data_IF_048506651436
#
_entry.id   IF_048506651436
#
_cell.length_a   1.000
_cell.length_b   1.000
_cell.length_c   1.000
_cell.angle_alpha   90.00
_cell.angle_beta   90.00
_cell.angle_gamma   90.00
#
_symmetry.space_group_name_H-M   'P 1'
#
loop_
_entity.id
_entity.type
_entity.pdbx_description
1 polymer ?
#
# COMPACT_ATOMS: atom_id res chain seq x y z
N UNK A 1 -14.37 -3.96 -1.07
CA UNK A 1 -12.85 -4.03 -1.69
C UNK A 1 -12.46 -2.75 -2.86
N UNK A 2 -11.56 -2.30 -2.19
CA UNK A 2 -11.11 -1.26 -3.28
C UNK A 2 -10.13 -1.88 -4.33
N UNK A 3 -10.75 -1.84 -5.52
CA UNK A 3 -10.28 -1.74 -6.68
C UNK A 3 -9.32 -0.97 -7.54
N UNK A 4 -8.28 -1.27 -7.99
CA UNK A 4 -7.31 -0.06 -8.41
C UNK A 4 -7.97 -0.32 -10.02
N UNK A 5 -8.67 0.84 -10.18
CA UNK A 5 -9.48 1.13 -11.57
C UNK A 5 -8.87 2.64 -12.21
N UNK A 6 -8.76 2.40 -13.01
CA UNK A 6 -8.25 3.61 -14.11
C UNK A 6 -9.49 3.90 -15.41
N UNK A 7 -9.53 4.65 -15.83
CA UNK A 7 -9.58 4.93 -17.04
C UNK A 7 -8.69 5.15 -18.04
N UNK A 8 -9.23 4.56 -19.39
CA UNK A 8 -8.46 4.32 -20.51
C UNK A 8 -8.10 3.05 -20.90
N UNK A 9 -6.97 2.84 -22.18
CA UNK A 9 -7.20 1.52 -22.54
C UNK A 9 -5.95 0.60 -21.89
N UNK A 10 -6.43 -0.95 -22.25
CA UNK A 10 -5.24 -2.10 -21.95
C UNK A 10 -4.08 -1.44 -23.06
N UNK A 11 -3.11 -1.91 -22.35
CA UNK A 11 -1.65 -1.38 -23.20
C UNK A 11 -0.98 -2.48 -24.04
N UNK A 12 -0.85 -2.05 -25.22
CA UNK A 12 -0.91 -3.12 -26.44
C UNK A 12 0.06 -3.99 -26.39
N UNK A 13 1.04 -3.60 -25.32
CA UNK A 13 2.20 -5.03 -24.85
C UNK A 13 2.07 -5.11 -23.25
N UNK A 14 2.06 -5.95 -22.56
CA UNK A 14 1.63 -6.64 -21.43
C UNK A 14 2.17 -8.06 -21.11
N UNK A 15 2.23 -7.67 -19.84
CA UNK A 15 3.07 -9.32 -18.95
C UNK A 15 1.71 -10.52 -19.68
N UNK A 16 2.05 -11.28 -19.82
CA UNK A 16 1.83 -12.99 -19.57
C UNK A 16 1.62 -13.33 -18.26
N UNK A 17 0.50 -13.70 -18.06
CA UNK A 17 0.23 -14.41 -16.78
C UNK A 17 1.28 -15.10 -15.75
N UNK A 18 2.18 -16.21 -16.44
CA UNK A 18 3.44 -16.35 -16.52
C UNK A 18 4.79 -15.74 -15.78
N UNK A 19 4.71 -14.61 -17.32
CA UNK A 19 5.46 -13.20 -16.69
C UNK A 19 5.41 -12.77 -15.31
N UNK A 20 3.75 -12.34 -14.80
CA UNK A 20 3.61 -11.66 -13.87
C UNK A 20 3.84 -12.67 -12.62
N UNK A 21 3.69 -13.65 -12.69
CA UNK A 21 3.71 -14.67 -11.50
C UNK A 21 5.19 -14.78 -10.91
N UNK A 22 6.22 -14.84 -11.99
CA UNK A 22 7.68 -14.50 -11.64
C UNK A 22 7.84 -13.60 -11.18
N UNK A 23 7.59 -12.11 -11.47
CA UNK A 23 7.75 -11.08 -11.16
C UNK A 23 7.32 -11.14 -9.80
N UNK A 24 5.65 -11.31 -9.50
CA UNK A 24 5.40 -11.40 -8.04
C UNK A 24 6.07 -12.22 -6.83
N UNK A 25 6.30 -13.48 -7.73
CA UNK A 25 7.14 -14.31 -6.64
C UNK A 25 8.27 -13.81 -6.09
N UNK A 26 9.22 -13.25 -6.97
CA UNK A 26 10.32 -12.72 -7.04
C UNK A 26 10.42 -11.49 -5.54
N UNK A 27 9.20 -10.47 -6.00
CA UNK A 27 8.86 -9.07 -5.01
C UNK A 27 8.54 -10.40 -3.92
N UNK A 28 7.79 -11.13 -3.74
CA UNK A 28 7.35 -11.35 -2.14
C UNK A 28 8.16 -11.68 -1.20
N UNK A 29 9.67 -12.55 -2.05
CA UNK A 29 10.71 -13.19 -1.47
C UNK A 29 11.83 -12.30 -0.68
N UNK A 30 11.48 -10.88 -0.99
CA UNK A 30 12.21 -9.56 -0.13
C UNK A 30 11.68 -9.25 0.40
N UNK A 31 10.01 -9.10 0.77
CA UNK A 31 9.35 -8.56 1.45
C UNK A 31 8.67 -9.87 2.64
N UNK A 32 9.30 -9.83 4.03
CA UNK A 32 8.94 -10.75 4.88
C UNK A 32 7.73 -10.40 5.67
N UNK A 33 7.24 -9.17 5.63
CA UNK A 33 5.72 -8.67 6.15
C UNK A 33 4.62 -8.99 5.41
N UNK A 34 4.98 -9.66 3.74
CA UNK A 34 3.99 -9.31 3.32
C UNK A 34 3.43 -11.09 3.01
N UNK A 35 4.39 -11.97 3.50
CA UNK A 35 4.25 -13.30 3.21
C UNK A 35 2.73 -14.55 3.65
N UNK A 36 1.79 -13.16 4.26
CA UNK A 36 0.56 -13.42 4.54
C UNK A 36 -0.06 -13.59 3.30
N UNK A 37 -0.03 -12.79 2.71
CA UNK A 37 -0.73 -12.27 1.03
C UNK A 37 -0.57 -13.76 0.29
N UNK A 38 -1.98 -14.10 -0.21
CA UNK A 38 -1.91 -14.85 -1.39
C UNK A 38 -2.40 -13.71 -2.63
N UNK A 39 -1.61 -14.50 -3.62
CA UNK A 39 -1.89 -14.01 -4.93
C UNK A 39 -2.27 -14.55 -6.00
N UNK A 40 -3.07 -14.41 -6.72
CA UNK A 40 -4.00 -14.89 -8.07
C UNK A 40 -3.59 -14.31 -8.94
N UNK A 41 -2.58 -14.78 -9.96
CA UNK A 41 -2.81 -13.89 -11.34
C UNK A 41 -3.78 -14.56 -12.31
N UNK A 42 -4.30 -13.65 -12.77
CA UNK A 42 -5.14 -13.78 -14.15
C UNK A 42 -4.51 -13.76 -15.49
N UNK A 43 -5.07 -14.07 -16.30
CA UNK A 43 -4.11 -13.64 -17.56
C UNK A 43 -4.87 -12.57 -18.28
N UNK A 44 -6.27 -12.65 -18.02
CA UNK A 44 -6.74 -11.35 -18.55
C UNK A 44 -7.61 -11.11 -17.26
N UNK A 45 -8.28 -9.45 -17.78
CA UNK A 45 -8.83 -8.40 -17.10
C UNK A 45 -10.09 -9.43 -16.34
N UNK A 46 -11.52 -10.08 -17.79
CA UNK A 46 -12.09 -10.75 -17.73
C UNK A 46 -11.67 -11.95 -16.68
N UNK A 47 -10.80 -12.97 -16.50
CA UNK A 47 -10.68 -13.78 -15.72
C UNK A 47 -10.55 -13.67 -14.52
N UNK A 48 -10.14 -12.15 -13.98
CA UNK A 48 -10.54 -11.35 -13.00
C UNK A 48 -11.64 -11.45 -12.20
N UNK A 49 -12.10 -10.85 -13.53
CA UNK A 49 -13.61 -9.89 -13.07
C UNK A 49 -14.61 -11.07 -12.67
N UNK A 50 -14.15 -12.18 -13.33
CA UNK A 50 -15.35 -13.36 -13.36
C UNK A 50 -15.06 -14.59 -12.18
N UNK A 51 -13.72 -14.43 -11.63
CA UNK A 51 -13.21 -15.11 -10.64
C UNK A 51 -13.66 -14.04 -9.31
N UNK A 52 -13.93 -13.02 -9.44
CA UNK A 52 -14.67 -11.81 -8.23
C UNK A 52 -16.06 -11.41 -8.48
N UNK A 53 -16.63 -12.26 -9.69
CA UNK A 53 -18.48 -11.95 -9.71
C UNK A 53 -18.48 -10.46 -9.74
N UNK A 54 -17.50 -9.72 -10.35
CA UNK A 54 -17.67 -7.87 -11.02
C UNK A 54 -18.21 -8.28 -12.57
N UNK A 55 -18.92 -6.77 -12.18
CA UNK A 55 -19.51 -6.54 -13.77
C UNK A 55 -18.52 -6.36 -14.81
N UNK A 56 -18.19 -6.49 -15.65
CA UNK A 56 -16.73 -5.88 -16.58
C UNK A 56 -17.62 -4.93 -17.64
N UNK A 57 -19.22 -4.25 -17.48
CA UNK A 57 -19.87 -3.62 -18.19
C UNK A 57 -19.20 -1.94 -18.33
N UNK A 58 -18.65 -1.31 -17.31
CA UNK A 58 -18.30 0.02 -16.64
C UNK A 58 -17.16 0.45 -17.57
N UNK A 59 -16.29 0.04 -18.56
CA UNK A 59 -15.45 0.29 -19.24
C UNK A 59 -14.09 0.84 -18.44
N UNK A 60 -14.04 0.32 -17.53
CA UNK A 60 -13.08 0.51 -16.71
C UNK A 60 -11.93 -0.25 -16.59
N UNK A 61 -10.05 -0.01 -16.44
CA UNK A 61 -9.74 -0.96 -16.34
C UNK A 61 -9.18 -1.18 -15.30
N UNK A 62 -9.26 -2.95 -14.51
CA UNK A 62 -9.28 -3.24 -12.98
C UNK A 62 -8.07 -4.15 -13.23
N UNK A 63 -6.57 -3.71 -12.62
CA UNK A 63 -5.18 -4.30 -12.69
C UNK A 63 -5.12 -5.14 -11.79
N UNK A 64 -5.83 -4.76 -10.45
CA UNK A 64 -5.63 -5.70 -9.73
C UNK A 64 -7.15 -5.53 -8.55
N UNK A 65 -7.42 -6.46 -7.58
CA UNK A 65 -8.54 -6.51 -6.68
C UNK A 65 -8.17 -7.05 -5.50
N UNK A 66 -8.53 -6.60 -3.98
CA UNK A 66 -8.00 -7.16 -2.96
C UNK A 66 -9.68 -8.34 -2.38
N UNK A 67 -9.33 -9.47 -1.83
CA UNK A 67 -10.40 -10.23 -1.68
C UNK A 67 -9.89 -10.39 -0.03
N UNK A 68 -10.62 -9.37 0.96
CA UNK A 68 -10.64 -9.16 2.01
C UNK A 68 -10.85 -10.50 2.88
N UNK A 69 -12.11 -10.86 2.19
CA UNK A 69 -12.44 -12.34 3.03
C UNK A 69 -11.07 -13.31 2.98
N UNK A 70 -11.48 -13.74 1.62
CA UNK A 70 -9.92 -14.63 1.22
C UNK A 70 -8.56 -14.31 1.63
N UNK A 71 -8.02 -12.84 1.70
CA UNK A 71 -6.67 -12.23 1.93
C UNK A 71 -5.77 -12.35 0.86
N UNK A 72 -6.67 -12.70 0.01
CA UNK A 72 -5.84 -12.80 -1.75
C UNK A 72 -6.47 -11.95 -2.44
N UNK A 73 -4.89 -11.17 -3.14
CA UNK A 73 -4.64 -10.36 -3.96
C UNK A 73 -4.71 -10.93 -5.32
N UNK A 74 -5.85 -10.57 -6.05
CA UNK A 74 -6.33 -10.96 -7.51
C UNK A 74 -5.01 -9.36 -8.32
N UNK A 75 -4.45 -10.14 -9.58
CA UNK A 75 -3.94 -9.32 -10.62
C UNK A 75 -4.27 -9.64 -11.96
N UNK A 76 -4.40 -8.77 -13.21
CA UNK A 76 -4.49 -9.06 -13.94
C UNK A 76 -3.43 -8.49 -15.38
N UNK A 77 -2.82 -9.62 -15.70
CA UNK A 77 -1.32 -9.31 -16.43
C UNK A 77 -1.88 -8.80 -17.74
N UNK A 78 -2.79 -8.36 -18.36
CA UNK A 78 -2.88 -8.54 -19.34
C UNK A 78 -3.33 -6.76 -19.62
N UNK A 79 -3.37 -6.30 -18.06
CA UNK A 79 -3.49 -4.66 -17.99
C UNK A 79 -2.65 -4.01 -17.57
N UNK A 80 -0.94 -4.88 -17.75
CA UNK A 80 0.11 -4.55 -16.89
C UNK A 80 1.23 -4.53 -17.76
N UNK A 81 1.63 -3.56 -18.33
CA UNK A 81 3.14 -3.54 -19.25
C UNK A 81 4.11 -3.67 -19.22
N UNK A 82 5.02 -3.94 -18.12
CA UNK A 82 5.86 -4.69 -17.75
C UNK A 82 6.34 -5.11 -16.31
N UNK A 83 7.08 -5.56 -16.36
CA UNK A 83 7.69 -5.62 -14.33
C UNK A 83 8.05 -4.56 -13.43
N UNK A 84 8.43 -3.36 -13.73
CA UNK A 84 7.98 -2.30 -13.06
C UNK A 84 6.54 -2.03 -12.70
N UNK A 85 6.00 -1.72 -13.48
CA UNK A 85 4.79 -1.60 -13.12
C UNK A 85 3.77 -2.90 -12.58
N UNK A 86 3.96 -4.05 -12.70
CA UNK A 86 3.77 -5.11 -11.90
C UNK A 86 4.05 -4.72 -10.28
N UNK A 87 5.11 -4.50 -9.98
CA UNK A 87 5.75 -4.37 -8.84
C UNK A 87 5.26 -3.41 -8.12
N UNK A 88 5.03 -1.86 -8.66
CA UNK A 88 4.43 -0.79 -8.42
C UNK A 88 2.66 -0.95 -7.95
N UNK A 89 2.00 -1.71 -8.79
CA UNK A 89 0.70 -2.24 -8.06
C UNK A 89 0.81 -3.23 -7.12
N UNK A 90 1.83 -4.58 -7.24
CA UNK A 90 1.94 -4.76 -5.68
C UNK A 90 2.48 -4.00 -4.63
N UNK A 91 3.37 -3.20 -4.68
CA UNK A 91 3.51 -2.22 -3.46
C UNK A 91 2.59 -1.33 -3.39
N UNK A 92 1.50 -0.89 -3.92
CA UNK A 92 0.31 0.14 -3.36
C UNK A 92 -0.50 -0.67 -2.87
N UNK A 93 -0.92 -2.15 -3.08
CA UNK A 93 -1.93 -3.16 -2.87
C UNK A 93 -1.30 -4.09 -1.71
N UNK A 94 -0.63 -4.30 -1.46
CA UNK A 94 -0.07 -4.74 -0.19
C UNK A 94 0.05 -3.22 0.75
N UNK A 95 0.35 -2.26 0.64
CA UNK A 95 0.64 -0.91 1.65
C UNK A 95 -0.89 -0.80 2.33
N UNK A 96 -2.10 -0.55 0.77
CA UNK A 96 -3.46 0.01 1.05
C UNK A 96 -4.16 -1.26 1.70
N UNK A 97 -4.02 -2.32 1.44
CA UNK A 97 -4.67 -3.60 2.27
C UNK A 97 -4.40 -4.29 3.29
N UNK A 98 -3.28 -4.84 3.03
CA UNK A 98 -2.78 -5.98 4.06
C UNK A 98 -1.87 -4.60 5.36
N UNK A 99 -1.49 -3.72 5.11
CA UNK A 99 -1.06 -2.48 6.09
C UNK A 99 0.39 -2.53 6.34
N UNK A 100 0.31 -1.22 6.80
CA UNK A 100 1.77 -1.33 7.19
C UNK A 100 2.41 -2.05 8.66
N UNK A 101 2.03 -2.06 9.26
CA UNK A 101 1.91 -3.24 10.39
C UNK A 101 2.55 -4.34 10.09
N UNK A 102 2.01 -5.00 9.20
CA UNK A 102 1.88 -6.58 8.54
C UNK A 102 3.41 -6.32 7.78
N UNK A 103 3.35 -5.52 6.97
CA UNK A 103 4.92 -5.34 6.30
C UNK A 103 6.16 -5.18 6.95
N UNK A 104 6.16 -4.11 8.09
CA UNK A 104 7.16 -3.66 8.67
C UNK A 104 7.59 -4.94 9.79
N UNK A 105 6.19 -5.61 10.40
CA UNK A 105 6.27 -6.82 11.20
C UNK A 105 6.32 -5.95 12.67
N UNK A 106 6.61 -6.66 13.74
CA UNK A 106 6.07 -6.26 14.49
C UNK A 106 7.61 -5.22 15.58
N UNK A 107 8.55 -6.15 15.42
CA UNK A 107 9.22 -4.71 15.53
C UNK A 107 10.33 -3.26 15.28
N UNK A 108 9.75 -3.48 13.64
CA UNK A 108 9.84 -2.01 13.29
C UNK A 108 9.28 -1.40 13.17
N UNK A 109 8.09 -2.21 13.15
CA UNK A 109 6.44 -1.25 13.48
C UNK A 109 6.36 -0.56 15.08
N UNK A 110 6.50 -1.37 16.23
CA UNK A 110 7.31 -0.68 17.38
C UNK A 110 8.03 0.40 17.32
N UNK A 111 8.89 0.15 16.54
CA UNK A 111 9.85 1.31 16.84
C UNK A 111 8.90 2.56 16.10
N UNK A 112 8.78 2.32 14.89
CA UNK A 112 7.86 3.06 14.42
C UNK A 112 7.02 4.36 15.11
N UNK A 113 5.94 3.75 15.82
CA UNK A 113 5.14 3.84 16.89
C UNK A 113 5.69 4.51 17.55
N UNK A 114 6.43 4.24 18.53
CA UNK A 114 7.21 4.56 19.44
C UNK A 114 7.68 5.95 19.25
N UNK A 115 8.67 5.79 17.81
CA UNK A 115 9.20 7.50 17.36
C UNK A 115 8.33 8.43 17.02
N UNK A 116 6.98 8.22 16.65
CA UNK A 116 5.72 9.22 16.18
C UNK A 116 4.98 9.45 18.08
N UNK A 117 5.25 8.46 18.58
CA UNK A 117 5.16 9.09 20.31
C UNK A 117 5.71 9.91 20.74
N UNK A 118 6.53 9.80 20.57
CA UNK A 118 8.02 10.58 21.13
C UNK A 118 7.93 11.96 20.69
N UNK A 119 7.42 11.82 19.19
CA UNK A 119 7.26 13.51 18.72
C UNK A 119 6.37 14.18 18.90
N UNK A 120 5.61 14.31 20.33
CA UNK A 120 4.50 15.09 20.52
C UNK A 120 5.57 16.18 20.78
N UNK A 121 6.43 15.98 21.46
CA UNK A 121 7.45 17.05 22.05
C UNK A 121 7.85 18.02 20.85
N UNK A 122 8.05 17.51 20.02
CA UNK A 122 8.74 18.12 18.93
C UNK A 122 7.59 19.50 18.61
N UNK A 123 7.91 20.06 18.26
CA UNK A 123 7.49 21.88 17.78
C UNK A 123 6.82 21.27 16.17
N UNK A 124 7.70 20.94 15.74
CA UNK A 124 7.93 21.04 14.38
C UNK A 124 6.85 19.88 13.68
N UNK A 125 6.44 18.40 14.81
CA UNK A 125 5.25 17.84 14.55
C UNK A 125 4.15 18.74 15.84
N UNK A 126 3.83 19.45 15.45
CA UNK A 126 2.58 20.09 16.70
C UNK A 126 1.51 19.77 15.70
N UNK A 127 1.83 20.38 14.10
CA UNK A 127 0.45 20.55 13.24
C UNK A 127 -0.04 19.05 13.15
N UNK A 128 0.98 17.88 12.97
CA UNK A 128 0.31 16.82 12.69
C UNK A 128 -0.29 16.42 14.20
N UNK A 129 -0.26 16.69 15.27
CA UNK A 129 -0.78 16.14 16.61
C UNK A 129 -1.58 17.10 16.67
N UNK A 130 -2.11 18.11 16.37
CA UNK A 130 -3.39 18.77 16.46
C UNK A 130 -4.24 18.51 15.45
N UNK A 131 -3.90 17.83 14.70
CA UNK A 131 -5.01 17.23 13.44
C UNK A 131 -5.30 16.18 14.37
N UNK A 132 -4.06 14.97 14.60
CA UNK A 132 -4.65 13.57 14.99
C UNK A 132 -5.74 13.63 16.35
N UNK A 133 -5.30 15.08 16.98
CA UNK A 133 -5.87 15.04 18.44
C UNK A 133 -7.62 15.87 18.16
N UNK A 134 -7.48 16.46 16.77
CA UNK A 134 -8.61 17.07 16.40
C UNK A 134 -9.47 15.80 16.47
N UNK A 135 -9.46 14.69 15.38
CA UNK A 135 -10.17 14.15 14.72
C UNK A 135 -9.91 12.84 15.67
N UNK A 136 -9.59 12.55 16.61
CA UNK A 136 -9.19 11.41 17.46
C UNK A 136 -9.16 11.44 18.95
N UNK A 137 -10.05 12.57 19.36
CA UNK A 137 -9.55 13.31 20.90
C UNK A 137 -9.77 12.04 21.82
N UNK A 138 -10.58 10.84 21.56
CA UNK A 138 -10.89 10.04 22.81
C UNK A 138 -10.57 8.58 22.61
N UNK A 139 -9.55 8.69 21.75
CA UNK A 139 -8.34 7.22 21.54
C UNK A 139 -7.12 7.82 22.48
N UNK A 140 -6.62 6.21 22.40
CA UNK A 140 -5.44 6.17 23.23
C UNK A 140 -4.08 6.74 22.23
N UNK A 141 -2.70 7.01 23.08
CA UNK A 141 -2.00 7.59 22.14
C UNK A 141 -1.07 6.19 21.17
N UNK A 142 -1.52 5.12 21.35
CA UNK A 142 -0.95 4.04 20.26
C UNK A 142 -1.82 4.08 19.36
N UNK A 143 -3.17 4.29 19.18
CA UNK A 143 -4.12 4.02 18.44
C UNK A 143 -3.84 5.58 17.23
N UNK A 144 -3.62 7.04 18.74
CA UNK A 144 -3.71 8.20 17.98
C UNK A 144 -1.84 8.23 16.83
N UNK A 145 -1.32 7.15 17.12
CA UNK A 145 0.09 7.60 16.12
C UNK A 145 0.05 6.55 15.15
N UNK A 146 -0.65 5.23 15.28
CA UNK A 146 -1.45 4.42 14.21
C UNK A 146 -2.11 5.35 12.86
N UNK A 147 -3.18 6.21 13.32
CA UNK A 147 -3.86 6.90 12.60
C UNK A 147 -2.78 8.20 11.99
N UNK A 148 -1.95 8.95 12.29
CA UNK A 148 -1.13 9.41 11.27
C UNK A 148 -0.39 8.65 10.21
N UNK A 149 -0.22 7.41 10.44
CA UNK A 149 0.62 6.75 9.32
C UNK A 149 -0.97 6.15 8.63
N UNK A 150 -2.10 5.87 9.12
CA UNK A 150 -3.28 5.02 8.18
C UNK A 150 -3.65 6.48 7.10
N UNK A 151 -3.35 7.85 7.38
CA UNK A 151 -3.74 8.76 6.67
C UNK A 151 -2.42 9.34 6.22
N UNK A 152 -1.31 8.61 5.52
CA UNK A 152 -0.26 8.73 4.92
C UNK A 152 -0.40 9.02 4.04
N UNK A 153 -1.59 8.12 2.87
CA UNK A 153 -2.21 8.39 1.85
C UNK A 153 -2.49 9.14 0.91
N UNK A 154 -3.98 10.40 2.34
CA UNK A 154 -4.88 10.82 1.80
C UNK A 154 -4.36 12.80 1.96
N UNK A 155 -2.92 12.35 3.20
CA UNK A 155 -2.77 13.82 2.96
C UNK A 155 -1.76 14.42 1.52
N UNK A 156 -2.01 15.70 1.57
CA UNK A 156 -1.18 16.58 0.50
C UNK A 156 0.06 17.00 0.86
N UNK A 157 0.59 16.53 0.11
CA UNK A 157 2.04 17.15 0.65
C UNK A 157 2.12 18.99 0.87
N UNK A 158 3.00 19.12 1.69
CA UNK A 158 2.99 20.51 2.11
C UNK A 158 1.81 21.28 3.32
N UNK A 159 0.98 20.22 3.52
CA UNK A 159 -0.32 20.72 4.52
C UNK A 159 0.20 20.68 5.72
N UNK A 160 1.14 20.21 6.34
CA UNK A 160 1.88 20.36 7.59
C UNK A 160 3.54 20.35 7.64
N UNK A 161 3.68 20.86 6.36
CA UNK A 161 5.15 21.46 6.38
C UNK A 161 6.33 20.30 6.55
N UNK A 162 7.03 20.53 8.11
CA UNK A 162 8.36 19.46 8.29
C UNK A 162 7.77 18.73 8.90
N UNK A 163 7.03 18.60 9.75
CA UNK A 163 6.53 17.73 10.51
C UNK A 163 5.91 16.58 9.49
N UNK A 164 4.95 16.77 8.13
CA UNK A 164 4.91 15.66 7.56
C UNK A 164 5.94 15.33 6.81
N UNK A 165 7.43 15.49 6.59
CA UNK A 165 8.45 15.49 6.45
C UNK A 165 8.97 14.35 6.48
N UNK A 166 9.04 14.49 8.36
CA UNK A 166 9.35 13.82 9.12
C UNK A 166 9.03 12.46 9.26
N UNK A 167 7.33 12.33 9.25
CA UNK A 167 6.83 11.14 9.14
C UNK A 167 7.23 10.53 8.19
N UNK A 168 7.13 10.85 7.04
CA UNK A 168 7.45 10.75 5.42
C UNK A 168 9.49 9.30 5.72
N UNK A 169 9.80 10.26 6.22
CA UNK A 169 11.52 9.78 6.34
C UNK A 169 11.10 8.78 7.01
N UNK A 170 10.91 8.76 8.34
CA UNK A 170 10.67 7.64 9.55
C UNK A 170 9.70 6.46 8.76
N UNK A 171 8.69 6.45 8.32
CA UNK A 171 8.02 5.23 7.65
C UNK A 171 8.87 4.62 6.07
N UNK A 172 9.61 5.70 5.39
CA UNK A 172 10.53 5.49 4.40
C UNK A 172 11.69 4.41 5.05
N UNK A 173 12.20 5.06 5.87
CA UNK A 173 13.32 4.26 6.91
C UNK A 173 13.31 2.73 7.30
N UNK A 174 12.13 3.08 8.27
CA UNK A 174 10.99 1.96 8.42
C UNK A 174 11.14 0.79 6.81
N UNK A 175 10.75 1.06 6.14
CA UNK A 175 10.28 0.42 4.78
C UNK A 175 11.72 -0.70 4.25
N UNK A 176 12.58 0.39 4.30
CA UNK A 176 13.65 0.42 3.75
C UNK A 176 14.64 -1.51 4.87
N UNK A 177 14.21 -1.07 6.19
CA UNK A 177 15.00 -1.34 6.94
C UNK A 177 14.45 -2.92 7.19
N UNK A 178 13.62 -3.16 6.54
CA UNK A 178 12.63 -4.87 6.22
C UNK A 178 12.40 -5.18 4.32
N UNK A 179 13.27 -4.23 3.64
CA UNK A 179 13.98 -4.35 1.82
C UNK A 179 13.45 -3.89 1.16
N UNK A 180 11.88 -3.25 1.79
CA UNK A 180 10.57 -2.63 0.75
C UNK A 180 11.17 -1.49 0.66
N UNK A 181 11.88 -0.87 -0.84
CA UNK A 181 12.26 -0.27 -1.89
C UNK A 181 10.96 0.91 -1.82
N UNK A 182 10.59 2.55 -1.25
CA UNK A 182 9.56 2.54 -1.72
C UNK A 182 9.84 4.18 -2.87
N UNK A 183 9.79 3.47 -4.13
CA UNK A 183 9.89 3.90 -5.34
C UNK A 183 8.61 5.04 -5.20
N UNK A 184 8.19 5.42 -4.92
CA UNK A 184 7.78 6.44 -5.49
C UNK A 184 5.92 6.70 -3.63
N UNK A 185 7.32 6.89 -2.82
CA UNK A 185 6.41 7.38 -1.83
C UNK A 185 7.01 9.25 -1.61
N UNK A 186 7.02 9.25 -2.65
CA UNK A 186 8.15 11.16 -2.53
C UNK A 186 6.62 11.80 -3.28
#
# INVERSE_FOLDING_TARGET
>A
SKQAMAQGNKPAKHLTRKEAELVSHGWFKQYRGASGIKVQIHATQAELEGALGLDAKDGLIRRAAFDDDAGTLHVAADTISDPKRMREILRHEVLAHYGLANVLGDGEYTKLMSRLIQSQKDPSMKPVWDWVNAHSADEDIGTKAGEVVAHLAELEQGAWGRGWDRVVAWVTRALRAVGFVPDGIT
#
